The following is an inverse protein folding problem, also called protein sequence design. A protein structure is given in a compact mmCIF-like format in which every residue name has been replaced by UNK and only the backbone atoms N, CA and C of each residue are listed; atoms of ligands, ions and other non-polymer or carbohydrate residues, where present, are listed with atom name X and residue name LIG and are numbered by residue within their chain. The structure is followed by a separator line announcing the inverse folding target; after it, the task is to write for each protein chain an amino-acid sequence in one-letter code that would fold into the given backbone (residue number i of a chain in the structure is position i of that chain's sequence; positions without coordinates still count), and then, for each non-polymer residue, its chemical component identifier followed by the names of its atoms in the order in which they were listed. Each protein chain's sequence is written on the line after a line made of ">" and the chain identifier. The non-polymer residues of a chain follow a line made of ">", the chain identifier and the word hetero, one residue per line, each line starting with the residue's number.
data_IF_564634834229
#
_entry.id   IF_564634834229
#
_cell.length_a   1.000
_cell.length_b   1.000
_cell.length_c   1.000
_cell.angle_alpha   90.00
_cell.angle_beta   90.00
_cell.angle_gamma   90.00
#
_symmetry.space_group_name_H-M   'P 1'
#
loop_
_entity.id
_entity.type
_entity.pdbx_description
1 polymer ?
#
# COMPACT_ATOMS: atom_id res chain seq x y z
N UNK A 1 -2.34 -10.80 -16.77
CA UNK A 1 -3.20 -10.88 -15.21
C UNK A 1 -4.33 -9.83 -15.67
N UNK A 2 -5.63 -10.01 -14.52
CA UNK A 2 -6.75 -9.61 -14.94
C UNK A 2 -6.89 -9.08 -13.13
N UNK A 3 -7.59 -7.90 -13.27
CA UNK A 3 -8.22 -7.21 -12.08
C UNK A 3 -9.30 -7.93 -11.43
N UNK A 4 -9.01 -8.42 -10.12
CA UNK A 4 -10.08 -8.42 -9.18
C UNK A 4 -10.24 -7.50 -8.15
N UNK A 5 -11.38 -6.85 -7.99
CA UNK A 5 -11.80 -5.48 -7.62
C UNK A 5 -12.40 -6.38 -6.05
N UNK A 6 -10.98 -6.55 -5.33
CA UNK A 6 -11.40 -6.95 -3.80
C UNK A 6 -11.02 -5.52 -3.11
N UNK A 7 -11.89 -4.65 -2.82
CA UNK A 7 -11.89 -3.63 -1.89
C UNK A 7 -10.72 -3.50 -1.17
N UNK A 8 -9.97 -2.22 -0.46
CA UNK A 8 -9.20 -2.62 0.66
C UNK A 8 -9.70 -3.17 2.12
N UNK A 9 -8.90 -4.20 2.09
CA UNK A 9 -9.52 -5.00 3.67
C UNK A 9 -8.82 -3.91 4.57
N UNK A 10 -10.29 -3.82 5.27
CA UNK A 10 -9.67 -2.71 6.57
C UNK A 10 -8.89 -3.64 7.67
N UNK A 11 -8.14 -2.73 7.77
CA UNK A 11 -6.85 -3.31 9.28
C UNK A 11 -7.58 -3.40 10.52
N UNK A 12 -7.56 -4.83 10.80
CA UNK A 12 -7.94 -5.05 12.33
C UNK A 12 -7.81 -3.88 13.04
N UNK A 13 -8.91 -3.53 13.66
CA UNK A 13 -8.40 -2.49 14.86
C UNK A 13 -7.25 -2.67 15.81
N UNK A 14 -7.11 -3.89 15.95
CA UNK A 14 -5.75 -3.70 16.96
C UNK A 14 -4.82 -3.66 16.46
N UNK A 15 -4.24 -4.20 15.33
CA UNK A 15 -3.20 -4.30 14.61
C UNK A 15 -2.97 -2.63 13.99
N UNK A 16 -4.24 -1.56 14.13
CA UNK A 16 -3.68 -0.39 13.63
C UNK A 16 -3.26 0.10 14.84
N UNK A 17 -3.79 0.13 16.01
CA UNK A 17 -3.60 0.38 17.09
C UNK A 17 -2.09 0.15 17.80
N UNK A 18 -1.67 -1.57 17.45
CA UNK A 18 -0.29 -1.27 17.87
C UNK A 18 0.68 -0.76 17.27
N UNK A 19 0.52 -0.71 15.67
CA UNK A 19 1.39 0.28 14.83
C UNK A 19 1.37 1.32 15.18
N UNK A 20 0.24 1.75 15.09
CA UNK A 20 0.51 3.62 15.77
C UNK A 20 1.17 3.62 17.39
N UNK A 21 1.24 2.61 18.50
CA UNK A 21 1.90 2.59 19.17
C UNK A 21 3.50 2.26 18.73
N UNK A 22 3.77 1.41 18.08
CA UNK A 22 5.37 0.90 17.84
C UNK A 22 6.16 1.99 16.70
N UNK A 23 5.41 2.03 15.92
CA UNK A 23 6.02 3.31 14.78
C UNK A 23 5.88 5.00 15.27
N UNK A 24 7.06 5.80 15.05
CA UNK A 24 7.15 7.27 15.54
C UNK A 24 5.59 8.07 14.92
N UNK A 25 5.35 8.97 15.57
CA UNK A 25 3.49 10.17 14.94
C UNK A 25 4.33 10.23 13.40
N UNK A 26 5.48 10.71 12.97
CA UNK A 26 6.28 10.80 11.54
C UNK A 26 6.51 10.08 10.43
N UNK A 27 6.01 8.36 11.40
CA UNK A 27 5.66 7.88 10.24
C UNK A 27 4.82 7.29 8.75
N UNK A 28 5.94 8.23 7.83
CA UNK A 28 5.28 8.49 6.55
C UNK A 28 4.01 7.34 5.96
N UNK A 29 4.35 5.71 6.25
CA UNK A 29 3.61 5.07 5.31
C UNK A 29 2.27 4.82 6.37
N UNK A 30 2.00 5.11 7.99
CA UNK A 30 1.16 5.39 8.71
C UNK A 30 0.08 6.85 8.11
N UNK A 31 1.15 7.74 7.94
CA UNK A 31 -0.11 8.76 7.49
C UNK A 31 -0.61 8.85 6.24
N UNK A 32 0.50 7.98 4.99
CA UNK A 32 -0.10 7.78 4.11
C UNK A 32 -1.40 6.47 3.78
N UNK A 33 -0.99 5.58 4.73
CA UNK A 33 -2.30 5.02 4.83
C UNK A 33 -3.61 5.15 5.26
N UNK A 34 -3.68 6.23 6.52
CA UNK A 34 -4.84 6.66 6.87
C UNK A 34 -5.34 8.15 5.80
N UNK A 35 -4.40 8.55 4.91
CA UNK A 35 -5.02 9.98 4.32
C UNK A 35 -5.30 9.08 2.67
N UNK A 36 -4.27 8.74 2.10
CA UNK A 36 -4.51 8.12 1.08
C UNK A 36 -4.99 6.51 0.73
N UNK A 37 -5.51 6.10 1.80
CA UNK A 37 -5.74 4.45 1.54
C UNK A 37 -7.34 4.64 0.75
N UNK A 38 -8.23 5.62 0.88
CA UNK A 38 -9.80 5.67 0.06
C UNK A 38 -9.05 6.41 -0.87
N UNK A 39 -8.20 6.91 -1.51
CA UNK A 39 -7.69 7.30 -2.69
C UNK A 39 -7.44 6.49 -3.76
N UNK A 40 -6.77 5.33 -3.25
CA UNK A 40 -6.33 4.41 -4.37
C UNK A 40 -7.47 3.20 -4.42
N UNK A 41 -8.31 3.32 -5.32
CA UNK A 41 -9.36 2.30 -5.15
C UNK A 41 -8.91 1.80 -6.97
N UNK A 42 -9.37 0.14 -6.40
CA UNK A 42 -9.39 -0.83 -7.91
C UNK A 42 -10.05 -0.33 -9.25
N UNK A 43 -10.65 0.60 -9.26
CA UNK A 43 -11.08 1.37 -9.98
C UNK A 43 -10.28 1.78 -10.97
N UNK A 44 -9.38 3.06 -10.17
CA UNK A 44 -8.78 3.99 -11.01
C UNK A 44 -7.70 2.94 -11.87
N UNK A 45 -7.96 1.69 -11.98
CA UNK A 45 -6.73 1.23 -12.25
C UNK A 45 -7.08 -0.14 -13.32
N UNK A 46 -8.66 -0.48 -13.04
CA UNK A 46 -9.59 -1.39 -13.77
C UNK A 46 -9.05 -1.07 -15.43
N UNK A 47 -8.71 -0.01 -16.06
CA UNK A 47 -8.64 0.29 -17.23
C UNK A 47 -7.44 -0.61 -17.80
N UNK A 48 -6.47 -0.55 -16.98
CA UNK A 48 -5.13 -1.25 -17.04
C UNK A 48 -4.94 -2.79 -17.36
N UNK A 49 -5.88 -3.53 -16.83
CA UNK A 49 -6.21 -4.60 -16.89
C UNK A 49 -7.35 -5.44 -17.81
N UNK A 50 -6.69 -6.23 -18.46
CA UNK A 50 -7.87 -7.11 -19.50
C UNK A 50 -8.85 -7.72 -18.66
N UNK A 51 -9.94 -7.61 -19.05
CA UNK A 51 -10.95 -8.53 -19.04
C UNK A 51 -10.93 -9.91 -18.50
N UNK A 52 -10.12 -10.63 -18.39
CA UNK A 52 -10.15 -12.35 -18.52
C UNK A 52 -8.37 -12.34 -18.38
N UNK A 53 -7.91 -13.91 -17.30
CA UNK A 53 -6.73 -14.08 -17.05
C UNK A 53 -6.37 -14.25 -15.88
N UNK A 54 -4.87 -14.48 -15.47
CA UNK A 54 -4.31 -14.99 -13.78
C UNK A 54 -5.09 -13.63 -13.06
N UNK A 55 -5.31 -13.91 -11.67
CA UNK A 55 -5.45 -12.48 -11.13
C UNK A 55 -4.22 -11.76 -10.89
N UNK A 56 -4.71 -10.58 -11.21
CA UNK A 56 -3.41 -9.67 -10.48
C UNK A 56 -3.45 -9.28 -9.04
N UNK A 57 -2.71 -8.78 -9.02
CA UNK A 57 -2.46 -8.79 -7.01
C UNK A 57 -2.87 -6.91 -7.48
N UNK A 58 -3.00 -6.73 -5.88
CA UNK A 58 -4.29 -5.53 -6.13
C UNK A 58 -3.24 -4.16 -6.49
N UNK A 59 -3.55 -3.65 -7.74
CA UNK A 59 -2.88 -2.36 -7.93
C UNK A 59 -2.87 -1.34 -7.29
N UNK A 60 -3.67 -0.63 -6.56
CA UNK A 60 -3.54 0.13 -5.63
C UNK A 60 -2.29 -0.27 -4.01
N UNK A 61 -2.00 -1.63 -3.52
CA UNK A 61 -0.79 -1.75 -3.35
C UNK A 61 0.28 -1.02 -3.99
N UNK A 62 0.88 -1.12 -5.10
CA UNK A 62 2.07 -0.87 -5.45
C UNK A 62 1.90 0.55 -5.68
N UNK A 63 1.00 1.14 -6.03
CA UNK A 63 0.45 2.95 -6.19
C UNK A 63 0.82 3.25 -4.86
N UNK A 64 0.26 3.01 -3.65
CA UNK A 64 1.04 3.30 -2.48
C UNK A 64 2.65 3.10 -2.24
N UNK A 65 3.23 2.17 -2.84
CA UNK A 65 4.55 1.90 -1.87
C UNK A 65 5.29 2.77 -3.19
N UNK A 66 4.73 3.05 -4.51
CA UNK A 66 5.78 4.04 -5.37
C UNK A 66 5.09 5.47 -4.72
N UNK A 67 4.23 5.78 -4.59
CA UNK A 67 4.09 7.55 -3.68
C UNK A 67 5.64 7.29 -2.47
N UNK A 68 4.79 6.43 -1.54
CA UNK A 68 6.02 6.23 -0.50
C UNK A 68 7.36 6.23 -0.96
N UNK A 69 7.83 5.69 -1.69
CA UNK A 69 8.89 5.58 -2.54
C UNK A 69 10.07 6.87 -2.89
N UNK A 70 9.16 7.83 -3.83
CA UNK A 70 8.87 8.98 -4.43
C UNK A 70 9.28 9.92 -2.88
N UNK A 71 8.27 10.21 -2.26
CA UNK A 71 8.10 10.49 -0.57
C UNK A 71 9.31 10.49 -0.09
N UNK A 72 9.84 9.46 0.33
CA UNK A 72 11.00 9.35 1.42
C UNK A 72 12.37 9.60 0.42
N UNK A 73 12.34 10.30 -1.19
CA UNK A 73 13.42 10.19 -1.92
C UNK A 73 14.41 8.54 -1.90
N UNK A 74 14.05 7.83 -2.01
CA UNK A 74 14.55 6.34 -1.53
C UNK A 74 15.03 5.88 -3.47
N UNK A 75 16.29 4.96 -3.70
CA UNK A 75 16.64 3.97 -4.93
C UNK A 75 15.16 2.90 -4.56
N UNK A 76 15.03 2.32 -5.62
CA UNK A 76 14.14 1.05 -5.69
C UNK A 76 14.91 0.30 -4.35
N UNK A 77 16.20 0.37 -4.62
CA UNK A 77 17.15 -0.76 -3.10
C UNK A 77 16.82 -0.59 -2.04
N UNK A 78 16.56 0.83 -1.05
CA UNK A 78 16.36 1.23 -0.03
C UNK A 78 15.04 1.43 -0.13
N UNK A 79 13.91 1.48 -0.85
CA UNK A 79 12.83 1.27 -0.46
C UNK A 79 12.34 -0.39 -0.03
N UNK A 80 13.51 -1.48 -1.03
CA UNK A 80 12.67 -2.94 -1.00
C UNK A 80 13.71 -2.74 0.58
N UNK A 81 14.90 -2.12 1.01
CA UNK A 81 15.33 -2.38 2.53
C UNK A 81 14.39 -1.75 3.71
N UNK A 82 14.03 -0.73 3.30
CA UNK A 82 12.60 -0.19 4.23
C UNK A 82 11.25 -1.00 4.38
N UNK A 83 11.00 -1.86 3.40
CA UNK A 83 10.25 -2.43 3.65
C UNK A 83 10.59 -3.79 3.97
N UNK A 84 11.49 -4.20 4.19
CA UNK A 84 12.42 -5.09 5.37
C UNK A 84 12.17 -5.16 6.70
N UNK A 85 12.02 -3.84 6.86
CA UNK A 85 12.47 -3.45 8.33
C UNK A 85 11.04 -3.14 8.88
N UNK A 86 9.86 -2.90 8.02
CA UNK A 86 8.90 -2.35 8.65
C UNK A 86 7.67 -3.57 8.60
N UNK A 87 7.90 -3.86 9.40
CA UNK A 87 6.40 -5.24 9.58
C UNK A 87 5.21 -4.46 9.70
N UNK A 88 5.07 -3.36 9.70
CA UNK A 88 3.60 -2.83 9.14
C UNK A 88 2.91 -2.30 7.97
N UNK A 89 3.89 -2.74 7.08
CA UNK A 89 3.72 -3.03 5.65
C UNK A 89 2.50 -4.20 5.22
N UNK A 90 2.26 -5.23 6.18
CA UNK A 90 1.39 -6.64 5.66
C UNK A 90 -0.36 -6.16 5.72
#
# INVERSE_FOLDING_TARGET
>A
MCLKSEGMEPVPEERARLAHIVCPAENLCLLMRDELGEVFQDELFASLFPRRGQPAEAPWRLAMVTVLQFAEGLTDRQAANAVRTHIDVK
#
